data_IF_887160416133
#
_entry.id   IF_887160416133
#
_cell.length_a   1.000
_cell.length_b   1.000
_cell.length_c   1.000
_cell.angle_alpha   90.00
_cell.angle_beta   90.00
_cell.angle_gamma   90.00
#
_symmetry.space_group_name_H-M   'P 1'
#
loop_
_entity.id
_entity.type
_entity.pdbx_description
1 polymer ?
#
# COMPACT_ATOMS: atom_id res chain seq x y z
N UNK A 1 5.34 9.25 7.52
CA UNK A 1 6.68 8.66 6.53
C UNK A 1 5.65 7.37 5.88
N UNK A 2 4.83 7.40 4.62
CA UNK A 2 3.77 6.04 4.22
C UNK A 2 5.44 4.89 4.27
N UNK A 3 4.74 3.89 4.76
CA UNK A 3 5.69 2.49 4.46
C UNK A 3 5.15 2.40 2.75
N UNK A 4 6.57 3.11 2.12
CA UNK A 4 6.72 3.14 0.41
C UNK A 4 6.90 1.49 0.34
N UNK A 5 6.82 0.60 0.74
CA UNK A 5 7.53 -1.11 0.67
C UNK A 5 6.08 -1.57 0.55
N UNK A 6 5.25 -1.43 0.98
CA UNK A 6 3.43 -1.75 1.11
C UNK A 6 3.48 -1.56 -0.31
N UNK A 7 3.23 -0.75 -1.06
CA UNK A 7 3.28 -0.04 -2.19
C UNK A 7 4.00 -0.56 -3.37
N UNK A 8 5.19 -0.66 -2.68
CA UNK A 8 6.45 -1.35 -3.74
C UNK A 8 5.68 -3.13 -3.54
N UNK A 9 5.56 -3.65 -2.95
CA UNK A 9 4.88 -5.32 -2.97
C UNK A 9 3.51 -5.51 -3.89
N UNK A 10 2.79 -4.20 -3.14
CA UNK A 10 1.44 -4.05 -4.20
C UNK A 10 1.82 -3.85 -5.65
N UNK A 11 2.62 -3.14 -6.60
CA UNK A 11 3.42 -3.12 -7.64
C UNK A 11 3.91 -4.27 -8.20
N UNK A 12 4.49 -4.20 -7.43
CA UNK A 12 5.21 -5.69 -7.81
C UNK A 12 3.92 -7.09 -7.84
N UNK A 13 3.27 -7.64 -7.29
CA UNK A 13 2.31 -8.31 -7.49
C UNK A 13 1.42 -7.87 -8.47
N UNK A 14 1.15 -6.74 -9.02
CA UNK A 14 0.52 -6.23 -10.27
C UNK A 14 1.33 -6.42 -11.49
N UNK A 15 2.83 -7.05 -10.99
CA UNK A 15 3.41 -7.01 -12.49
C UNK A 15 4.66 -6.09 -13.02
N UNK A 16 4.94 -5.10 -12.16
CA UNK A 16 5.75 -4.41 -12.04
C UNK A 16 7.20 -4.65 -12.59
N UNK A 17 8.02 -4.24 -12.75
CA UNK A 17 9.31 -4.11 -13.32
C UNK A 17 10.44 -4.08 -12.36
N UNK A 18 10.15 -3.35 -11.58
CA UNK A 18 10.24 -2.44 -10.60
C UNK A 18 10.05 -1.60 -9.59
N UNK A 19 10.61 -1.45 -8.95
CA UNK A 19 9.97 0.04 -7.61
C UNK A 19 11.18 0.75 -7.44
N UNK A 20 11.20 1.69 -7.29
CA UNK A 20 11.81 3.14 -6.63
C UNK A 20 11.28 4.16 -5.27
N UNK A 21 12.09 4.59 -4.57
CA UNK A 21 11.34 5.67 -3.95
C UNK A 21 12.09 6.50 -4.37
N UNK A 22 11.11 7.55 -3.85
CA UNK A 22 11.97 9.31 -4.26
C UNK A 22 13.52 9.65 -3.81
N UNK A 23 13.46 8.95 -2.83
CA UNK A 23 14.69 9.77 -1.65
C UNK A 23 16.29 8.59 -2.75
N UNK A 24 15.89 7.92 -3.61
CA UNK A 24 16.53 7.42 -4.40
C UNK A 24 17.85 8.06 -5.31
N UNK A 25 18.88 7.88 -5.08
CA UNK A 25 19.93 8.47 -6.11
C UNK A 25 19.55 8.68 -7.45
N UNK A 26 19.84 9.63 -7.87
CA UNK A 26 19.44 9.83 -10.10
C UNK A 26 20.45 9.04 -10.65
N UNK A 27 21.40 8.14 -10.15
CA UNK A 27 22.57 7.43 -10.59
C UNK A 27 21.75 5.82 -10.54
N UNK A 28 21.18 5.49 -9.23
CA UNK A 28 20.82 4.39 -9.41
C UNK A 28 19.33 4.66 -10.14
N UNK A 29 18.63 5.88 -10.31
CA UNK A 29 17.37 5.64 -11.32
C UNK A 29 17.52 4.91 -12.80
N UNK A 30 19.18 5.75 -13.15
CA UNK A 30 19.42 5.30 -14.32
C UNK A 30 19.76 3.83 -14.29
N UNK A 31 20.72 3.53 -13.11
CA UNK A 31 20.86 2.01 -13.58
C UNK A 31 19.37 1.05 -13.36
N UNK A 32 18.49 1.69 -12.58
CA UNK A 32 17.35 0.45 -12.81
C UNK A 32 16.99 0.73 -14.22
N UNK A 33 16.87 1.56 -14.95
CA UNK A 33 16.19 1.75 -16.28
C UNK A 33 16.72 0.73 -17.39
N UNK A 34 18.15 1.05 -17.27
CA UNK A 34 19.10 -0.09 -17.70
C UNK A 34 18.65 -1.40 -17.43
N UNK A 35 18.45 -1.89 -16.56
CA UNK A 35 18.03 -3.13 -15.86
C UNK A 35 16.84 -3.66 -16.33
N UNK A 36 15.68 -3.01 -16.17
CA UNK A 36 14.49 -3.44 -16.77
C UNK A 36 14.65 -3.28 -18.56
N UNK A 37 15.49 -2.40 -19.13
CA UNK A 37 15.55 -2.40 -20.73
C UNK A 37 16.09 -3.96 -21.19
N UNK A 38 16.97 -4.48 -20.24
CA UNK A 38 17.79 -5.93 -20.02
C UNK A 38 16.58 -7.36 -19.72
N UNK A 39 15.69 -6.86 -19.35
CA UNK A 39 14.51 -7.69 -19.23
C UNK A 39 14.41 -8.03 -17.40
N UNK A 40 15.41 -7.35 -16.78
CA UNK A 40 15.68 -7.60 -15.50
C UNK A 40 14.78 -7.17 -14.32
N UNK A 41 14.02 -7.49 -13.45
CA UNK A 41 13.78 -6.55 -12.58
C UNK A 41 14.56 -5.59 -11.81
N UNK A 42 14.35 -4.52 -11.48
CA UNK A 42 15.38 -3.80 -10.01
C UNK A 42 14.13 -3.68 -8.84
N UNK A 43 14.52 -3.61 -7.71
CA UNK A 43 14.52 -3.28 -6.77
C UNK A 43 15.02 -3.15 -5.82
N UNK A 44 15.06 -2.34 -4.19
CA UNK A 44 15.70 -2.21 -3.35
C UNK A 44 16.33 -3.34 -2.56
N UNK A 45 17.14 -3.82 -1.79
CA UNK A 45 17.47 -5.32 -1.04
C UNK A 45 16.59 -5.33 0.17
N UNK A 46 15.58 -4.60 0.87
CA UNK A 46 14.74 -4.14 2.04
C UNK A 46 13.16 -4.59 0.94
N UNK A 47 13.03 -4.37 -0.08
CA UNK A 47 11.63 -4.80 -0.73
C UNK A 47 12.13 -6.35 -1.46
N UNK A 48 13.32 -6.79 -2.00
CA UNK A 48 13.68 -7.81 -2.19
C UNK A 48 13.50 -8.91 -0.73
N UNK A 49 14.03 -8.66 0.08
CA UNK A 49 14.18 -9.35 1.70
C UNK A 49 12.22 -9.50 1.92
N UNK A 50 11.50 -8.39 1.93
CA UNK A 50 10.05 -8.83 1.85
C UNK A 50 9.39 -9.38 1.20
N UNK A 51 9.82 -9.21 -0.54
CA UNK A 51 9.37 -10.10 -1.49
C UNK A 51 9.58 -11.73 -0.83
N UNK A 52 10.87 -11.95 -0.84
CA UNK A 52 11.41 -13.33 -0.58
C UNK A 52 10.33 -13.77 0.74
N UNK A 53 10.13 -13.05 1.87
CA UNK A 53 9.17 -13.65 3.11
C UNK A 53 8.11 -13.66 3.08
N UNK A 54 7.29 -13.15 1.96
CA UNK A 54 6.06 -13.55 1.24
C UNK A 54 6.26 -13.98 0.62
N UNK A 55 6.83 -14.79 0.09
CA UNK A 55 6.42 -15.85 -0.92
C UNK A 55 6.78 -17.06 0.19
N UNK A 56 7.74 -16.89 1.22
CA UNK A 56 8.08 -18.27 2.28
C UNK A 56 6.64 -18.61 3.08
N UNK A 57 5.98 -17.53 3.28
CA UNK A 57 4.66 -17.61 4.39
C UNK A 57 3.67 -18.24 3.07
N UNK A 58 3.13 -19.50 3.30
CA UNK A 58 1.87 -19.89 3.10
C UNK A 58 0.94 -19.22 4.09
N UNK A 59 1.02 -18.11 4.85
CA UNK A 59 0.28 -17.47 5.46
C UNK A 59 -0.61 -16.80 4.41
N UNK A 60 -1.72 -17.15 4.68
CA UNK A 60 -3.55 -16.44 4.25
C UNK A 60 -3.42 -15.21 4.12
N UNK A 61 -3.74 -14.42 3.09
CA UNK A 61 -3.58 -13.35 2.60
C UNK A 61 -3.92 -12.45 3.99
N UNK A 62 -3.25 -11.54 4.09
CA UNK A 62 -3.74 -10.78 4.60
C UNK A 62 -4.96 -9.58 4.34
N UNK A 63 -5.98 -9.65 5.53
CA UNK A 63 -7.28 -9.35 4.91
C UNK A 63 -7.11 -7.77 4.27
N UNK A 64 -6.15 -6.68 4.70
CA UNK A 64 -5.75 -5.41 3.56
C UNK A 64 -5.53 -5.39 2.62
N UNK A 65 -4.27 -6.80 2.19
CA UNK A 65 -3.56 -7.41 0.64
C UNK A 65 -5.07 -7.86 -0.46
N UNK A 66 -6.60 -8.05 -0.18
CA UNK A 66 -7.74 -7.78 -0.77
C UNK A 66 -8.14 -6.16 -1.05
N UNK A 67 -7.85 -5.02 -0.43
CA UNK A 67 -8.22 -3.81 -0.85
C UNK A 67 -7.34 -3.42 -2.07
N UNK A 68 -8.40 -2.70 -2.95
CA UNK A 68 -7.76 -1.93 -4.04
C UNK A 68 -6.64 -1.17 -3.32
N UNK A 69 -6.25 -0.24 -4.43
CA UNK A 69 -4.96 0.74 -4.29
C UNK A 69 -6.05 1.87 -3.63
N UNK A 70 -6.97 2.23 -4.15
CA UNK A 70 -8.04 3.50 -4.03
C UNK A 70 -8.05 3.11 -2.51
N UNK A 71 -8.92 1.51 -1.67
CA UNK A 71 -9.59 1.35 -0.68
C UNK A 71 -8.76 1.52 0.45
N UNK A 72 -6.76 1.01 -0.09
CA UNK A 72 -5.76 1.37 1.09
C UNK A 72 -5.58 2.21 1.36
N UNK A 73 -5.79 3.27 0.59
CA UNK A 73 -5.26 4.53 0.81
C UNK A 73 -5.97 5.48 1.82
N UNK A 74 -7.60 5.31 1.04
CA UNK A 74 -8.59 5.31 2.22
C UNK A 74 -8.52 5.11 3.82
N UNK A 75 -8.53 3.45 3.37
CA UNK A 75 -8.03 2.64 5.04
C UNK A 75 -6.64 3.12 5.38
N UNK A 76 -5.85 3.94 5.01
CA UNK A 76 -4.43 4.09 5.68
C UNK A 76 -4.83 5.58 6.19
N UNK A 77 -5.40 6.98 5.77
CA UNK A 77 -6.27 7.87 5.98
C UNK A 77 -7.22 7.62 7.28
N UNK A 78 -7.85 6.95 7.44
CA UNK A 78 -8.92 6.32 8.15
C UNK A 78 -8.04 6.19 9.23
N UNK A 79 -7.58 5.18 9.80
CA UNK A 79 -6.46 4.78 10.69
C UNK A 79 -5.80 5.68 11.33
N UNK A 80 -5.26 7.11 10.52
CA UNK A 80 -4.68 8.25 10.91
C UNK A 80 -5.83 9.10 11.86
N UNK A 81 -6.90 9.11 11.72
CA UNK A 81 -7.79 9.66 12.61
C UNK A 81 -8.38 10.68 11.76
N UNK A 82 -8.25 10.64 10.39
CA UNK A 82 -8.73 11.51 9.36
C UNK A 82 -10.47 11.26 8.99
N UNK A 83 -11.23 12.77 9.23
CA UNK A 83 -12.64 12.41 8.71
C UNK A 83 -12.89 12.37 7.60
N UNK A 84 -14.06 11.63 7.30
CA UNK A 84 -14.48 11.59 5.49
C UNK A 84 -14.31 12.92 4.42
N UNK A 85 -14.64 13.74 5.40
CA UNK A 85 -14.44 15.46 4.72
C UNK A 85 -12.94 15.46 4.51
N UNK A 86 -12.27 15.19 5.44
CA UNK A 86 -10.59 15.43 5.02
C UNK A 86 -9.85 14.34 4.22
N UNK A 87 -10.59 13.60 4.20
CA UNK A 87 -9.64 12.27 3.21
C UNK A 87 -10.45 12.91 1.75
N UNK A 88 -11.72 13.24 1.35
CA UNK A 88 -12.52 13.63 0.52
C UNK A 88 -11.79 15.06 -0.26
N UNK A 89 -11.17 16.31 0.72
CA UNK A 89 -10.48 16.73 0.20
C UNK A 89 -9.00 16.40 -0.14
N UNK A 90 -8.33 15.76 0.66
CA UNK A 90 -7.26 15.56 0.23
C UNK A 90 -6.96 14.20 -0.76
N UNK A 91 -7.78 13.76 -1.22
CA UNK A 91 -8.09 13.11 -2.63
C UNK A 91 -8.53 13.25 -3.82
N UNK A 92 -9.41 14.61 -3.20
CA UNK A 92 -9.94 15.49 -4.24
C UNK A 92 -11.24 14.89 -5.29
N UNK A 93 -11.83 14.17 -4.47
CA UNK A 93 -12.75 13.45 -4.12
C UNK A 93 -14.18 13.82 -3.60
N UNK A 94 -15.13 13.54 -4.10
CA UNK A 94 -16.70 13.83 -3.21
C UNK A 94 -16.68 13.03 -1.96
N UNK A 95 -17.40 13.61 -0.97
CA UNK A 95 -17.62 12.52 0.32
C UNK A 95 -18.20 11.45 0.39
N UNK A 96 -19.53 11.65 -0.27
CA UNK A 96 -20.07 10.12 -0.57
C UNK A 96 -19.25 9.27 -1.40
N UNK A 97 -18.04 9.26 -2.56
CA UNK A 97 -17.27 8.50 -2.50
C UNK A 97 -16.36 8.03 -2.23
N UNK A 98 -15.92 8.67 -1.40
CA UNK A 98 -15.05 8.42 0.13
C UNK A 98 -15.62 7.53 1.10
N UNK A 99 -16.83 7.84 1.38
CA UNK A 99 -18.11 7.14 2.44
C UNK A 99 -17.86 5.54 1.73
N UNK A 100 -18.07 5.34 0.38
CA UNK A 100 -18.62 4.40 -0.16
C UNK A 100 -17.30 3.54 -0.18
N UNK A 101 -15.84 4.43 -0.32
CA UNK A 101 -15.13 3.44 0.03
C UNK A 101 -14.45 2.83 1.07
N UNK A 102 -14.77 4.07 2.15
CA UNK A 102 -14.83 3.48 3.89
C UNK A 102 -15.82 2.75 3.75
N UNK A 103 -17.44 2.36 3.45
CA UNK A 103 -18.06 0.87 3.55
C UNK A 103 -17.49 -0.47 2.69
N UNK A 104 -16.62 -0.47 2.27
CA UNK A 104 -16.01 -1.25 0.81
C UNK A 104 -15.31 -1.96 2.10
N UNK A 105 -14.03 -0.88 2.50
CA UNK A 105 -12.81 -1.12 3.05
C UNK A 105 -13.45 -1.54 4.36
N UNK A 106 -14.56 -1.84 4.82
CA UNK A 106 -15.06 -2.25 6.56
C UNK A 106 -15.42 -3.61 6.29
N UNK A 107 -16.54 -3.57 5.27
CA UNK A 107 -16.85 -4.71 4.67
C UNK A 107 -15.47 -6.03 4.38
N UNK A 108 -14.89 -5.11 3.68
CA UNK A 108 -13.33 -6.52 3.11
C UNK A 108 -12.42 -6.45 4.22
N UNK A 109 -12.30 -5.78 5.35
CA UNK A 109 -11.67 -6.24 6.55
C UNK A 109 -12.56 -6.94 7.65
N UNK A 110 -13.67 -6.85 7.92
CA UNK A 110 -14.97 -7.30 8.63
C UNK A 110 -14.90 -6.85 9.38
N UNK A 111 -14.34 -5.64 9.84
CA UNK A 111 -14.40 -4.33 11.01
C UNK A 111 -15.69 -3.72 11.18
N UNK A 112 -15.83 -3.40 12.24
CA UNK A 112 -17.38 -2.69 12.70
C UNK A 112 -17.06 -1.38 13.17
N UNK A 113 -15.52 -0.82 13.39
CA UNK A 113 -15.70 0.66 13.99
C UNK A 113 -14.06 1.00 13.47
N UNK A 114 -14.02 2.49 13.09
CA UNK A 114 -12.85 2.90 12.86
C UNK A 114 -11.56 2.82 13.53
N UNK A 115 -11.84 2.62 14.94
CA UNK A 115 -11.38 2.39 16.04
C UNK A 115 -10.36 1.04 16.01
N UNK A 116 -11.64 -0.18 15.26
CA UNK A 116 -10.70 -1.40 15.23
C UNK A 116 -9.66 -1.34 14.08
N UNK A 117 -10.45 -0.44 12.48
CA UNK A 117 -9.13 -0.24 11.56
C UNK A 117 -8.32 0.29 12.22
N UNK A 118 -7.83 1.40 12.98
CA UNK A 118 -6.74 2.04 13.32
C UNK A 118 -6.03 0.88 14.13
N UNK A 119 -6.60 0.34 15.13
CA UNK A 119 -5.94 -1.01 16.28
C UNK A 119 -5.09 -1.94 15.15
N UNK A 120 -5.99 -2.39 14.08
CA UNK A 120 -5.50 -3.61 12.92
C UNK A 120 -4.28 -2.82 12.29
N UNK A 121 -4.24 -1.32 12.19
CA UNK A 121 -3.48 -0.31 11.57
C UNK A 121 -2.01 -1.11 12.13
N UNK A 122 -1.96 -0.29 13.23
CA UNK A 122 -0.68 -0.65 14.54
C UNK A 122 -0.49 -1.87 14.38
N UNK A 123 -1.63 -2.93 14.49
CA UNK A 123 -0.81 -4.24 14.67
C UNK A 123 0.15 -4.74 13.49
N UNK A 124 -0.74 -4.29 12.66
CA UNK A 124 0.24 -4.76 11.31
C UNK A 124 0.97 -4.09 10.33
N UNK A 125 1.83 -3.05 11.04
CA UNK A 125 2.40 -1.84 11.09
C UNK A 125 2.36 -1.27 9.69
N UNK A 126 1.00 -0.68 9.61
CA UNK A 126 0.49 0.20 8.42
C UNK A 126 0.63 1.38 8.31
N UNK A 127 0.56 2.05 9.61
CA UNK A 127 0.72 2.99 9.84
C UNK A 127 1.86 3.53 11.22
#
# INVERSE_FOLDING_TARGET
IHPEEQYALRALKSGASGYLSKDTAPDELVKAVKKVLLGKKYISQSIAEKLADSFSSNSTKQLHETLSDREFDVMKLLANGKSVSDIAEMMSLSVTTVSTYRARVMAKMNLKSNSDLTKYAIENKLI
#
